data_IF_874286615947
#
_entry.id   IF_874286615947
#
_cell.length_a   1.000
_cell.length_b   1.000
_cell.length_c   1.000
_cell.angle_alpha   90.00
_cell.angle_beta   90.00
_cell.angle_gamma   90.00
#
_symmetry.space_group_name_H-M   'P 1'
#
loop_
_entity.id
_entity.type
_entity.pdbx_description
1 polymer ?
#
# COMPACT_ATOMS: atom_id res chain seq x y z
N UNK A 1 6.27 -14.90 -12.74
CA UNK A 1 6.47 -16.61 -12.73
C UNK A 1 5.12 -16.72 -13.86
N UNK A 2 4.37 -17.83 -14.42
CA UNK A 2 3.63 -18.10 -15.10
C UNK A 2 2.22 -18.54 -14.49
N UNK A 3 1.26 -17.94 -14.09
CA UNK A 3 0.13 -18.13 -13.42
C UNK A 3 -0.07 -20.02 -13.35
N UNK A 4 0.27 -20.57 -14.67
CA UNK A 4 0.27 -21.97 -14.81
C UNK A 4 1.32 -22.76 -13.92
N UNK A 5 2.46 -22.08 -14.30
CA UNK A 5 3.63 -23.17 -13.34
C UNK A 5 3.30 -23.14 -11.75
N UNK A 6 2.59 -21.59 -11.49
CA UNK A 6 2.52 -21.73 -10.09
C UNK A 6 0.86 -22.49 -8.94
N UNK A 7 0.26 -21.83 -9.96
CA UNK A 7 -1.36 -23.19 -10.19
C UNK A 7 -0.56 -24.63 -9.82
N UNK A 8 0.12 -25.29 -10.58
CA UNK A 8 0.84 -26.69 -10.85
C UNK A 8 1.45 -27.03 -9.24
N UNK A 9 2.07 -25.64 -9.06
CA UNK A 9 3.00 -26.29 -7.81
C UNK A 9 2.34 -26.32 -6.88
N UNK A 10 0.98 -25.20 -6.19
CA UNK A 10 -0.15 -25.27 -5.32
C UNK A 10 -0.51 -26.43 -5.04
N UNK A 11 -0.92 -27.16 -6.42
CA UNK A 11 -1.86 -28.48 -6.20
C UNK A 11 -1.16 -29.43 -6.17
N UNK A 12 0.45 -29.60 -6.21
CA UNK A 12 1.30 -30.37 -5.40
C UNK A 12 1.13 -29.98 -4.10
N UNK A 13 1.62 -28.92 -3.70
CA UNK A 13 1.65 -28.86 -2.39
C UNK A 13 0.11 -29.56 -1.57
N UNK A 14 -0.98 -29.28 -2.32
CA UNK A 14 -2.07 -29.69 -1.50
C UNK A 14 -2.11 -31.27 -1.83
N UNK A 15 -2.02 -31.96 -2.72
CA UNK A 15 -1.82 -32.98 -2.76
C UNK A 15 -0.92 -33.70 -1.85
N UNK A 16 -0.30 -33.38 -1.18
CA UNK A 16 1.12 -34.16 -0.46
C UNK A 16 0.78 -33.80 1.02
N UNK A 17 -0.27 -32.86 1.42
CA UNK A 17 -0.89 -32.87 2.87
C UNK A 17 -1.32 -33.64 3.23
N UNK A 18 -1.20 -34.60 3.99
CA UNK A 18 -1.89 -35.81 4.77
C UNK A 18 -2.72 -35.48 6.08
N UNK A 19 -3.20 -34.01 6.35
CA UNK A 19 -3.63 -33.05 7.47
C UNK A 19 -4.99 -32.51 6.77
N UNK A 20 -5.81 -33.11 7.16
CA UNK A 20 -7.33 -32.63 7.02
C UNK A 20 -7.69 -31.84 7.48
N UNK A 21 -7.09 -31.44 8.31
CA UNK A 21 -7.75 -29.98 9.46
C UNK A 21 -6.67 -28.81 8.55
N UNK A 22 -5.73 -28.94 7.95
CA UNK A 22 -4.52 -28.00 7.56
C UNK A 22 -5.76 -27.73 5.95
N UNK A 23 -5.94 -28.76 5.92
CA UNK A 23 -6.65 -28.26 3.89
C UNK A 23 -7.87 -27.88 4.81
N UNK A 24 -8.93 -28.27 5.80
CA UNK A 24 -10.00 -27.43 6.16
C UNK A 24 -9.86 -26.00 6.58
N UNK A 25 -8.48 -25.69 7.10
CA UNK A 25 -8.40 -24.47 6.98
C UNK A 25 -7.92 -23.38 5.81
N UNK A 26 -7.26 -23.71 5.25
CA UNK A 26 -7.09 -23.84 3.50
C UNK A 26 -7.99 -23.42 2.79
N UNK A 27 -8.45 -24.22 2.80
CA UNK A 27 -10.11 -23.85 2.14
C UNK A 27 -11.02 -22.74 2.50
N UNK A 28 -10.83 -22.22 3.86
CA UNK A 28 -11.90 -21.61 4.36
C UNK A 28 -10.79 -20.07 4.09
N UNK A 29 -9.84 -19.83 4.25
CA UNK A 29 -8.79 -19.13 4.13
C UNK A 29 -8.97 -18.98 1.78
N UNK A 30 -9.12 -19.27 1.31
CA UNK A 30 -9.36 -19.61 -0.26
C UNK A 30 -10.57 -18.67 -0.51
N UNK A 31 -11.75 -19.73 0.26
CA UNK A 31 -12.85 -19.24 0.03
C UNK A 31 -12.92 -17.55 0.35
N UNK A 32 -12.56 -17.26 1.59
CA UNK A 32 -12.89 -15.82 1.89
C UNK A 32 -11.76 -15.04 1.12
N UNK A 33 -10.43 -14.95 1.20
CA UNK A 33 -10.12 -14.41 -0.26
C UNK A 33 -10.00 -14.44 -1.58
N UNK A 34 -11.25 -15.56 -2.19
CA UNK A 34 -11.68 -15.09 -3.19
C UNK A 34 -13.07 -14.83 -3.33
N UNK A 35 -13.91 -14.59 -2.08
CA UNK A 35 -15.08 -13.57 -2.03
C UNK A 35 -14.69 -11.89 -1.75
N UNK A 36 -13.65 -11.90 -0.88
CA UNK A 36 -13.07 -10.66 -0.53
C UNK A 36 -12.73 -9.89 -1.98
N UNK A 37 -13.57 -8.86 -2.57
CA UNK A 37 -13.07 -8.15 -3.60
C UNK A 37 -11.97 -7.28 -3.18
N UNK A 38 -10.99 -8.17 -3.51
CA UNK A 38 -9.24 -7.66 -3.09
C UNK A 38 -8.94 -6.16 -3.42
N UNK A 39 -9.83 -4.97 -2.96
CA UNK A 39 -9.80 -3.85 -3.57
C UNK A 39 -8.80 -3.25 -2.32
N UNK A 40 -7.95 -2.98 -2.76
CA UNK A 40 -6.69 -2.36 -2.02
C UNK A 40 -7.35 -0.44 -2.32
N UNK A 41 -6.81 0.23 -1.00
CA UNK A 41 -6.88 1.40 -0.60
C UNK A 41 -7.25 2.17 -1.81
N UNK A 42 -6.12 1.48 -2.88
CA UNK A 42 -5.45 2.22 -4.29
C UNK A 42 -6.56 2.37 -5.49
N UNK A 43 -7.07 0.97 -5.08
CA UNK A 43 -8.24 0.19 -6.34
C UNK A 43 -8.94 1.50 -6.59
N UNK A 44 -10.12 2.66 -5.81
CA UNK A 44 -10.66 3.33 -6.00
C UNK A 44 -10.18 4.72 -6.26
N UNK A 45 -9.14 4.61 -6.49
CA UNK A 45 -8.04 5.98 -6.90
C UNK A 45 -7.68 6.34 -8.39
N UNK A 46 -8.27 7.32 -8.72
CA UNK A 46 -8.27 7.68 -10.39
C UNK A 46 -6.53 7.89 -10.35
N UNK A 47 -6.27 7.98 -11.85
CA UNK A 47 -4.57 7.84 -12.37
C UNK A 47 -4.33 9.50 -12.01
N UNK A 48 -4.92 10.03 -11.81
CA UNK A 48 -4.59 11.52 -10.92
C UNK A 48 -4.71 11.88 -9.74
N UNK A 49 -5.12 11.14 -8.92
CA UNK A 49 -5.01 11.02 -7.47
C UNK A 49 -4.18 10.06 -6.87
N UNK A 50 -3.59 8.94 -7.70
CA UNK A 50 -2.41 8.43 -7.90
C UNK A 50 -1.34 8.95 -8.21
N UNK A 51 -1.12 9.42 -8.63
CA UNK A 51 0.09 10.84 -9.07
C UNK A 51 0.18 11.89 -8.22
N UNK A 52 -0.98 12.58 -7.32
CA UNK A 52 -0.42 13.03 -6.14
C UNK A 52 -0.49 12.46 -5.26
N UNK A 53 -1.33 11.01 -4.69
CA UNK A 53 -0.69 10.79 -3.67
C UNK A 53 1.33 10.18 -3.48
N UNK A 54 1.71 10.20 -4.81
CA UNK A 54 2.74 9.48 -5.16
C UNK A 54 3.59 10.67 -5.44
N UNK A 55 3.31 12.04 -5.27
CA UNK A 55 4.03 13.11 -4.96
C UNK A 55 4.59 13.46 -3.49
N UNK A 56 3.08 13.53 -2.63
CA UNK A 56 3.22 13.80 -1.77
C UNK A 56 4.30 12.81 -1.04
N UNK A 57 3.67 11.39 -1.54
CA UNK A 57 4.96 10.18 -0.62
C UNK A 57 6.77 10.51 -0.66
N UNK A 58 6.68 11.13 -2.08
CA UNK A 58 7.52 11.56 -2.40
C UNK A 58 8.14 13.35 -1.61
N UNK A 59 7.44 13.45 -1.07
CA UNK A 59 7.44 14.97 -0.47
C UNK A 59 8.40 15.30 1.02
N UNK A 60 9.18 16.05 1.14
CA UNK A 60 10.49 16.03 1.86
C UNK A 60 9.82 16.59 3.27
N UNK A 61 9.58 15.62 4.35
CA UNK A 61 8.68 16.02 5.98
C UNK A 61 9.08 17.34 6.08
N UNK A 62 10.08 17.95 5.58
CA UNK A 62 10.79 19.26 6.41
C UNK A 62 10.70 20.40 5.84
N UNK A 63 9.86 20.17 4.07
CA UNK A 63 9.52 20.83 2.84
C UNK A 63 8.96 22.59 4.21
N UNK A 64 7.99 22.18 4.62
CA UNK A 64 7.32 23.24 5.35
C UNK A 64 8.30 24.32 6.54
N UNK A 65 9.24 23.39 6.74
CA UNK A 65 9.99 23.96 7.90
C UNK A 65 10.94 25.06 7.52
N UNK A 66 10.41 26.25 7.63
CA UNK A 66 10.91 27.45 7.72
C UNK A 66 11.89 27.71 8.45
N UNK A 67 13.58 27.63 8.29
CA UNK A 67 14.58 27.86 9.02
C UNK A 67 13.82 29.26 10.15
N UNK A 68 14.22 29.46 11.37
CA UNK A 68 14.15 31.17 12.32
C UNK A 68 14.81 32.04 11.52
N UNK A 69 15.88 31.63 10.80
CA UNK A 69 16.00 33.34 9.64
C UNK A 69 15.48 33.81 8.65
N UNK A 70 15.05 32.46 8.09
CA UNK A 70 13.79 32.62 6.83
C UNK A 70 12.45 33.43 7.42
N UNK A 71 11.89 32.92 8.78
CA UNK A 71 10.95 33.50 9.22
C UNK A 71 11.07 34.92 9.71
N UNK A 72 12.20 35.19 10.17
CA UNK A 72 12.80 36.78 10.58
C UNK A 72 13.03 37.55 9.19
N UNK A 73 13.15 36.89 8.38
CA UNK A 73 13.16 37.89 7.15
C UNK A 73 11.83 38.09 6.31
N UNK A 74 11.05 37.22 6.50
CA UNK A 74 9.97 37.32 6.32
C UNK A 74 9.00 38.32 7.27
N UNK A 75 9.08 38.39 8.26
CA UNK A 75 8.52 39.02 9.52
C UNK A 75 8.97 40.36 9.70
N UNK A 76 10.18 40.71 8.78
CA UNK A 76 10.81 41.66 9.33
C UNK A 76 10.23 43.49 9.00
N UNK A 77 9.15 42.94 7.94
CA UNK A 77 8.60 44.25 7.36
C UNK A 77 7.48 44.92 8.91
N UNK A 78 7.37 43.55 9.25
CA UNK A 78 6.13 43.64 10.55
C UNK A 78 6.38 44.37 11.49
N UNK A 79 7.58 43.92 11.66
CA UNK A 79 8.51 44.25 13.70
C UNK A 79 9.06 45.53 12.98
N UNK A 80 9.05 46.32 12.28
CA UNK A 80 9.36 47.77 12.13
C UNK A 80 8.25 48.33 12.22
N UNK A 81 7.67 48.71 13.44
CA UNK A 81 6.26 49.56 13.11
C UNK A 81 6.68 50.47 14.79
#
# INVERSE_FOLDING_TARGET
MSNAKLKKELVNLIENIDNEEMLSLLKEDIVFYGKVENRDITDSLTKVQLKELKALSEEDDLKETQSLSEFKKATGKWRMK
#
